data_IF_317668784746
#
_entry.id   IF_317668784746
#
_cell.length_a   1.000
_cell.length_b   1.000
_cell.length_c   1.000
_cell.angle_alpha   90.00
_cell.angle_beta   90.00
_cell.angle_gamma   90.00
#
_symmetry.space_group_name_H-M   'P 1'
#
loop_
_entity.id
_entity.type
_entity.pdbx_description
1 polymer ?
#
# COMPACT_ATOMS: atom_id res chain seq x y z
N UNK A 1 -14.95 11.03 -26.95
CA UNK A 1 -14.05 11.43 -26.07
C UNK A 1 -14.12 13.08 -26.60
N UNK A 2 -14.29 14.26 -25.14
CA UNK A 2 -13.79 15.69 -26.02
C UNK A 2 -12.40 15.72 -26.15
N UNK A 3 -11.44 16.38 -27.28
CA UNK A 3 -10.04 16.33 -27.10
C UNK A 3 -9.82 17.09 -26.04
N UNK A 4 -8.70 16.91 -24.89
CA UNK A 4 -8.54 17.79 -23.96
C UNK A 4 -7.70 19.15 -24.64
N UNK A 5 -8.61 20.24 -24.24
CA UNK A 5 -7.99 21.48 -24.32
C UNK A 5 -6.07 21.75 -23.91
N UNK A 6 -6.23 21.31 -22.92
CA UNK A 6 -4.66 21.41 -22.81
C UNK A 6 -3.47 20.75 -22.67
N UNK A 7 -3.73 19.12 -23.35
CA UNK A 7 -3.07 17.84 -23.41
C UNK A 7 -2.10 17.89 -22.15
N UNK A 8 -2.78 17.94 -21.11
CA UNK A 8 -2.47 18.21 -20.01
C UNK A 8 -2.00 16.43 -19.25
N UNK A 9 -0.79 16.54 -18.74
CA UNK A 9 -0.04 15.09 -18.13
C UNK A 9 -0.18 15.02 -17.09
N UNK A 10 -0.82 14.13 -16.28
CA UNK A 10 -1.49 13.84 -14.81
C UNK A 10 -0.67 13.15 -14.56
N UNK A 11 0.29 13.51 -13.32
CA UNK A 11 1.33 13.44 -12.59
C UNK A 11 1.45 13.41 -11.00
N UNK A 12 1.58 12.58 -10.54
CA UNK A 12 1.43 12.05 -8.89
C UNK A 12 3.24 13.33 -8.19
N UNK A 13 2.79 13.70 -6.45
CA UNK A 13 4.24 13.88 -6.61
C UNK A 13 5.34 12.84 -6.68
N UNK A 14 4.78 11.25 -6.07
CA UNK A 14 5.46 10.34 -6.01
C UNK A 14 6.34 10.02 -7.62
N UNK A 15 5.19 10.40 -8.31
CA UNK A 15 5.71 9.66 -9.85
C UNK A 15 6.89 10.31 -10.53
N UNK A 16 6.63 12.12 -10.34
CA UNK A 16 7.85 13.19 -10.48
C UNK A 16 9.01 13.08 -10.20
N UNK A 17 9.32 13.05 -8.99
CA UNK A 17 10.15 12.93 -8.27
C UNK A 17 10.90 11.41 -8.56
N UNK A 18 10.07 10.06 -8.70
CA UNK A 18 11.05 9.51 -9.50
C UNK A 18 11.39 9.77 -10.69
N UNK A 19 10.44 10.47 -11.67
CA UNK A 19 10.93 11.12 -12.83
C UNK A 19 12.10 12.10 -12.71
N UNK A 20 12.12 12.81 -11.57
CA UNK A 20 13.34 13.69 -11.66
C UNK A 20 14.57 13.05 -11.42
N UNK A 21 14.75 11.93 -10.42
CA UNK A 21 15.56 11.22 -10.25
C UNK A 21 16.36 10.12 -11.68
N UNK A 22 15.48 9.58 -11.78
CA UNK A 22 15.61 8.91 -12.92
C UNK A 22 14.42 8.34 -14.26
N UNK A 23 14.61 9.27 -14.88
CA UNK A 23 13.53 9.01 -15.97
C UNK A 23 13.06 6.94 -16.32
N UNK A 24 13.96 6.23 -16.46
CA UNK A 24 13.59 4.89 -16.56
C UNK A 24 13.28 4.28 -15.36
N UNK A 25 13.67 4.43 -14.20
CA UNK A 25 12.93 4.36 -13.07
C UNK A 25 11.49 4.62 -12.66
N UNK A 26 11.51 6.03 -13.51
CA UNK A 26 9.35 6.28 -13.68
C UNK A 26 9.11 5.59 -14.54
N UNK A 27 9.55 5.23 -15.63
CA UNK A 27 8.74 4.54 -16.89
C UNK A 27 8.59 3.34 -16.11
N UNK A 28 9.93 2.61 -15.44
CA UNK A 28 9.24 0.70 -15.01
C UNK A 28 8.45 1.07 -13.72
N UNK A 29 8.17 1.86 -13.33
CA UNK A 29 7.57 1.75 -11.67
C UNK A 29 6.20 2.42 -12.12
N UNK A 30 5.79 3.45 -13.29
CA UNK A 30 4.36 4.11 -13.05
C UNK A 30 3.95 3.70 -14.19
N UNK A 31 4.81 3.57 -15.74
CA UNK A 31 4.23 3.82 -17.39
C UNK A 31 4.22 1.97 -17.47
N UNK A 32 5.00 1.16 -16.87
CA UNK A 32 5.28 0.30 -18.04
C UNK A 32 3.80 -1.06 -16.72
N UNK A 33 3.79 -2.02 -17.75
CA UNK A 33 2.73 -3.12 -17.54
C UNK A 33 2.89 -4.34 -18.37
N UNK A 34 2.77 -5.54 -17.60
CA UNK A 34 3.43 -6.69 -18.12
C UNK A 34 2.09 -7.03 -19.54
N UNK A 35 3.07 -7.39 -21.23
CA UNK A 35 2.75 -7.13 -21.64
C UNK A 35 1.61 -8.64 -22.20
N UNK A 36 1.94 -9.50 -21.32
CA UNK A 36 0.45 -10.70 -21.35
C UNK A 36 -1.08 -9.95 -20.79
N UNK A 37 -0.86 -9.14 -19.40
CA UNK A 37 -1.77 -8.78 -18.39
C UNK A 37 -2.21 -7.97 -18.31
N UNK A 38 -1.47 -6.85 -18.86
CA UNK A 38 -1.91 -5.46 -19.60
C UNK A 38 -2.05 -5.09 -17.64
N UNK A 39 -1.22 -5.74 -16.58
CA UNK A 39 -1.28 -5.11 -15.41
C UNK A 39 -0.16 -4.15 -14.94
N UNK A 40 0.02 -3.44 -14.05
CA UNK A 40 0.64 -2.90 -13.26
C UNK A 40 1.67 -3.65 -12.58
N UNK A 41 2.79 -4.23 -12.75
CA UNK A 41 3.94 -4.62 -11.90
C UNK A 41 4.12 -3.84 -10.89
N UNK A 42 4.01 -4.72 -9.23
CA UNK A 42 4.50 -3.52 -8.18
C UNK A 42 5.37 -5.04 -7.44
N UNK A 43 6.61 -4.34 -7.25
CA UNK A 43 6.78 -5.79 -5.94
C UNK A 43 6.43 -5.47 -4.52
N UNK A 44 6.04 -6.56 -4.71
CA UNK A 44 5.55 -6.38 -2.49
C UNK A 44 7.16 -6.68 -1.80
N UNK A 45 7.04 -5.74 -0.86
CA UNK A 45 7.99 -6.60 0.33
C UNK A 45 7.36 -6.36 1.63
N UNK A 46 7.97 -7.04 2.56
CA UNK A 46 7.75 -6.82 4.00
C UNK A 46 7.32 -5.39 4.49
N UNK A 47 8.13 -4.33 4.31
CA UNK A 47 7.95 -3.12 4.97
C UNK A 47 6.45 -2.27 4.38
N UNK A 48 6.42 -2.42 2.89
CA UNK A 48 5.04 -2.29 2.06
C UNK A 48 3.99 -2.53 2.70
N UNK A 49 4.25 -4.09 2.66
CA UNK A 49 2.85 -4.55 3.31
C UNK A 49 2.55 -4.42 4.30
N UNK A 50 3.57 -4.25 6.04
CA UNK A 50 3.12 -3.47 6.84
C UNK A 50 2.70 -2.16 6.89
N UNK A 51 3.10 -1.20 5.47
CA UNK A 51 2.63 -0.02 5.86
C UNK A 51 1.30 -0.17 4.84
N UNK A 52 0.85 -0.52 4.47
CA UNK A 52 -0.32 -0.77 3.34
C UNK A 52 -1.17 -1.15 4.38
N UNK A 53 -1.22 -2.17 4.74
CA UNK A 53 -2.33 -2.35 6.57
C UNK A 53 -2.59 -1.82 7.56
N UNK A 54 -1.69 -0.77 7.87
CA UNK A 54 -1.70 -0.30 8.81
C UNK A 54 -2.26 0.77 8.58
N UNK A 55 -2.17 1.41 6.97
CA UNK A 55 -2.81 2.79 6.29
C UNK A 55 -4.42 1.96 5.88
N UNK A 56 -4.76 1.09 5.55
CA UNK A 56 -5.92 0.41 5.78
C UNK A 56 -6.91 0.64 7.04
N UNK A 57 -5.98 0.13 8.23
CA UNK A 57 -6.91 0.87 8.99
C UNK A 57 -6.94 1.83 9.83
N UNK A 58 -6.46 3.04 9.48
CA UNK A 58 -6.48 4.17 9.63
C UNK A 58 -7.62 4.65 9.21
N UNK A 59 -7.77 4.45 7.85
CA UNK A 59 -8.70 4.92 6.78
C UNK A 59 -9.75 4.45 7.17
N UNK A 60 -10.05 3.11 7.18
CA UNK A 60 -11.17 2.38 8.20
C UNK A 60 -11.90 3.54 9.13
N UNK A 61 -11.16 3.77 9.97
CA UNK A 61 -11.34 4.26 11.14
C UNK A 61 -11.71 5.74 11.24
N UNK A 62 -11.07 6.81 10.08
CA UNK A 62 -10.91 7.44 9.83
C UNK A 62 -13.05 8.07 9.54
N UNK A 63 -13.24 6.91 8.12
CA UNK A 63 -15.02 7.04 8.04
C UNK A 63 -15.69 7.36 9.57
N UNK A 64 -15.16 6.51 10.61
CA UNK A 64 -16.45 6.77 11.80
C UNK A 64 -16.69 7.78 12.82
N UNK A 65 -17.92 7.83 13.42
CA UNK A 65 -17.84 8.49 14.17
C UNK A 65 -16.91 8.68 15.31
N UNK A 66 -16.34 9.77 15.78
CA UNK A 66 -15.46 9.42 16.88
C UNK A 66 -16.22 8.84 18.44
N UNK A 67 -16.96 8.60 18.31
CA UNK A 67 -17.50 7.61 19.38
C UNK A 67 -17.62 6.29 18.91
N UNK A 68 -17.34 5.92 18.10
CA UNK A 68 -17.55 4.11 17.29
C UNK A 68 -15.82 4.26 17.29
N UNK A 69 -14.76 4.92 16.60
CA UNK A 69 -13.90 4.37 16.32
C UNK A 69 -13.21 3.19 17.12
N UNK A 70 -13.34 3.53 18.60
CA UNK A 70 -13.18 2.99 19.47
C UNK A 70 -13.80 1.44 20.01
N UNK A 71 -14.86 1.24 19.27
CA UNK A 71 -16.13 0.49 19.32
C UNK A 71 -15.70 -0.96 18.69
N UNK A 72 -14.95 -0.77 17.34
CA UNK A 72 -14.74 -2.40 16.98
C UNK A 72 -13.24 -2.57 17.06
N UNK A 73 -12.63 -3.11 17.88
CA UNK A 73 -11.34 -3.42 17.99
C UNK A 73 -10.09 -3.50 16.80
N UNK A 74 -9.67 -2.35 17.39
CA UNK A 74 -8.73 -2.15 15.92
C UNK A 74 -7.50 -3.13 14.98
N UNK A 75 -7.49 -3.84 16.68
CA UNK A 75 -6.57 -4.94 16.84
C UNK A 75 -7.27 -6.10 15.83
N UNK A 76 -8.46 -6.77 16.26
CA UNK A 76 -9.30 -7.35 15.01
C UNK A 76 -9.01 -7.13 13.90
N UNK A 77 -9.64 -6.09 13.28
CA UNK A 77 -9.60 -5.91 12.22
C UNK A 77 -8.39 -5.78 11.62
N UNK A 78 -7.17 -5.54 11.78
CA UNK A 78 -5.89 -5.36 11.72
C UNK A 78 -5.45 -7.16 11.57
N UNK A 79 -5.79 -8.40 12.33
CA UNK A 79 -5.68 -8.99 12.10
C UNK A 79 -6.16 -9.67 11.43
N UNK A 80 -7.51 -9.31 10.95
CA UNK A 80 -8.60 -9.62 9.68
C UNK A 80 -7.61 -9.55 8.37
N UNK A 81 -7.02 -7.53 7.96
CA UNK A 81 -6.24 -7.39 6.98
C UNK A 81 -5.28 -7.95 7.15
N UNK A 82 -4.56 -8.35 7.98
CA UNK A 82 -3.47 -9.07 7.64
C UNK A 82 -3.12 -10.53 6.84
N UNK A 83 -4.13 -11.32 7.06
CA UNK A 83 -4.49 -12.35 6.17
C UNK A 83 -3.96 -12.17 4.74
N UNK A 84 -4.67 -10.95 4.34
CA UNK A 84 -4.65 -10.55 2.80
C UNK A 84 -2.94 -11.18 2.23
N UNK A 85 -2.06 -10.83 3.59
CA UNK A 85 -0.75 -9.79 2.84
C UNK A 85 0.48 -11.03 3.63
N UNK A 86 -0.10 -12.52 4.24
CA UNK A 86 0.48 -13.24 4.59
C UNK A 86 1.16 -14.35 3.69
N UNK A 87 2.53 -14.77 4.45
CA UNK A 87 3.64 -15.16 3.51
C UNK A 87 4.21 -14.24 2.53
N UNK A 88 4.20 -15.61 0.87
CA UNK A 88 4.61 -14.61 -0.51
C UNK A 88 3.59 -13.52 -0.58
N UNK A 89 2.69 -13.70 -0.50
CA UNK A 89 1.83 -12.59 -0.56
C UNK A 89 2.25 -11.01 -0.13
N UNK A 90 2.80 -11.29 0.98
CA UNK A 90 3.34 -9.97 1.73
C UNK A 90 4.59 -9.16 1.17
N UNK A 91 5.69 -9.93 0.52
CA UNK A 91 7.16 -10.28 0.45
C UNK A 91 8.06 -10.91 1.35
N UNK A 92 7.23 -11.81 2.23
CA UNK A 92 7.80 -12.72 3.60
C UNK A 92 8.51 -14.12 2.65
N UNK A 93 9.50 -14.11 3.13
CA UNK A 93 10.27 -15.50 3.18
C UNK A 93 10.71 -16.27 3.71
N UNK A 94 10.49 -16.09 4.93
CA UNK A 94 10.09 -16.66 6.38
C UNK A 94 9.11 -16.39 7.25
N UNK A 95 8.92 -17.20 8.17
CA UNK A 95 7.95 -16.88 9.27
C UNK A 95 8.06 -15.70 10.11
N UNK A 96 9.65 -15.95 10.88
CA UNK A 96 10.18 -15.25 11.86
C UNK A 96 10.16 -13.61 11.51
N UNK A 97 10.48 -13.59 10.21
CA UNK A 97 10.24 -11.93 9.59
C UNK A 97 8.58 -11.54 9.57
N UNK A 98 8.07 -12.25 9.08
CA UNK A 98 6.06 -12.06 8.89
C UNK A 98 5.88 -11.70 10.55
N UNK A 99 6.05 -12.17 11.62
CA UNK A 99 5.85 -12.55 13.19
C UNK A 99 6.68 -11.03 13.28
N UNK A 100 7.34 -10.53 13.36
CA UNK A 100 8.17 -9.48 13.38
C UNK A 100 7.64 -8.33 13.32
N UNK A 101 7.32 -8.03 11.40
CA UNK A 101 6.56 -7.29 11.03
C UNK A 101 5.01 -6.96 11.77
N UNK A 102 4.50 -8.10 11.44
CA UNK A 102 2.93 -8.32 12.31
C UNK A 102 2.90 -8.00 13.89
N UNK A 103 4.32 -8.25 14.96
CA UNK A 103 4.23 -7.43 16.09
C UNK A 103 4.15 -5.89 15.62
N UNK A 104 5.21 -5.35 15.00
CA UNK A 104 5.48 -3.84 14.46
C UNK A 104 4.51 -3.37 14.26
N UNK A 105 3.46 -3.78 13.37
CA UNK A 105 1.96 -3.00 12.98
C UNK A 105 0.95 -2.90 14.16
N UNK A 106 1.08 -4.14 15.67
CA UNK A 106 0.36 -4.10 16.41
C UNK A 106 0.56 -2.75 17.25
N UNK A 107 1.75 -2.78 17.18
CA UNK A 107 2.66 -1.74 18.26
C UNK A 107 2.10 -0.19 17.54
N UNK A 108 2.20 -0.18 16.38
CA UNK A 108 1.81 1.27 15.62
C UNK A 108 0.40 1.52 15.92
N UNK A 109 -0.17 -0.08 15.88
CA UNK A 109 -2.20 0.58 15.82
C UNK A 109 -2.42 0.90 17.62
N UNK A 110 -1.66 0.54 18.33
CA UNK A 110 -1.94 0.58 19.71
C UNK A 110 -1.24 2.02 20.34
N UNK A 111 -1.01 2.85 19.63
CA UNK A 111 -0.41 4.34 19.84
C UNK A 111 -1.24 4.85 19.70
#
# INVERSE_FOLDING_TARGET
>A
MTPDKYSAVWVSHTSINDFRQCPRAYFLKHVYKDPKTGHKIKIMTPPLALGQIVHEVIEEMSTLPTQDRFKKIPMDRYDELWKKITGKKGGFFDRDTEDKYKRRGREMIAR
#
